data_IF_978813643496
#
_entry.id   IF_978813643496
#
_cell.length_a   1.000
_cell.length_b   1.000
_cell.length_c   1.000
_cell.angle_alpha   90.00
_cell.angle_beta   90.00
_cell.angle_gamma   90.00
#
_symmetry.space_group_name_H-M   'P 1'
#
loop_
_entity.id
_entity.type
_entity.pdbx_description
1 polymer ?
#
# COMPACT_ATOMS: atom_id res chain seq x y z
N UNK A 1 -15.36 -11.10 -20.56
CA UNK A 1 -14.11 -10.82 -19.26
C UNK A 1 -14.25 -9.04 -19.27
N UNK A 2 -14.37 -8.54 -18.21
CA UNK A 2 -14.54 -7.28 -17.59
C UNK A 2 -13.25 -6.13 -18.38
N UNK A 3 -13.01 -5.97 -19.45
CA UNK A 3 -11.57 -5.31 -19.70
C UNK A 3 -11.49 -4.41 -18.81
N UNK A 4 -10.68 -4.68 -18.49
CA UNK A 4 -9.28 -3.78 -16.84
C UNK A 4 -8.79 -2.81 -17.90
N UNK A 5 -9.12 -1.95 -17.93
CA UNK A 5 -7.93 -0.60 -17.96
C UNK A 5 -6.85 -0.81 -17.88
N UNK A 6 -5.59 -0.76 -18.47
CA UNK A 6 -4.51 -0.33 -17.98
C UNK A 6 -3.94 0.50 -17.19
N UNK A 7 -2.41 0.11 -16.55
CA UNK A 7 -2.03 1.34 -15.44
C UNK A 7 -1.72 2.89 -16.27
N UNK A 8 -1.26 2.16 -17.68
CA UNK A 8 -0.99 3.34 -18.49
C UNK A 8 -2.23 4.36 -18.51
N UNK A 9 -3.30 3.37 -19.00
CA UNK A 9 -4.53 3.82 -19.51
C UNK A 9 -5.00 4.74 -18.40
N UNK A 10 -5.11 4.43 -16.99
CA UNK A 10 -5.41 5.39 -15.86
C UNK A 10 -4.56 6.41 -15.54
N UNK A 11 -2.95 6.59 -15.82
CA UNK A 11 -2.17 7.69 -15.80
C UNK A 11 -2.76 8.68 -16.81
N UNK A 12 -2.78 8.38 -18.23
CA UNK A 12 -2.93 9.07 -18.89
C UNK A 12 -4.62 10.02 -19.35
N UNK A 13 -5.28 8.88 -18.11
CA UNK A 13 -6.26 9.69 -17.74
C UNK A 13 -7.43 9.25 -19.42
N UNK A 14 -7.47 8.06 -19.68
CA UNK A 14 -8.55 7.68 -21.16
C UNK A 14 -9.79 7.84 -20.56
N UNK A 15 -10.58 7.93 -21.50
CA UNK A 15 -12.44 8.27 -21.32
C UNK A 15 -12.81 7.04 -21.99
N UNK A 16 -13.99 7.07 -21.55
CA UNK A 16 -14.89 6.11 -22.38
C UNK A 16 -14.91 5.83 -24.10
N UNK A 17 -14.51 7.63 -24.66
CA UNK A 17 -14.75 7.85 -25.73
C UNK A 17 -13.66 7.33 -26.69
N UNK A 18 -12.37 6.93 -25.97
CA UNK A 18 -10.77 6.90 -26.50
C UNK A 18 -9.93 8.04 -26.51
N UNK A 19 -10.56 9.16 -25.83
CA UNK A 19 -9.94 10.31 -25.78
C UNK A 19 -8.95 10.15 -24.64
N UNK A 20 -7.68 10.99 -24.46
CA UNK A 20 -7.08 11.20 -23.04
C UNK A 20 -6.45 12.83 -23.01
N UNK A 21 -6.63 12.66 -21.50
CA UNK A 21 -6.01 14.20 -20.84
C UNK A 21 -5.04 14.36 -20.83
N UNK A 22 -3.55 13.21 -21.47
CA UNK A 22 -2.18 13.29 -21.59
C UNK A 22 -1.41 12.77 -22.74
N UNK A 23 -2.62 12.71 -23.92
CA UNK A 23 -2.60 12.48 -25.06
C UNK A 23 -1.08 13.17 -25.30
N UNK A 24 -0.07 12.24 -26.56
CA UNK A 24 0.96 13.27 -27.28
C UNK A 24 1.64 13.75 -26.21
N UNK A 25 1.91 13.94 -24.77
CA UNK A 25 2.60 14.29 -23.74
C UNK A 25 3.66 13.24 -23.24
N UNK A 26 4.71 13.64 -22.94
CA UNK A 26 5.70 13.36 -21.63
C UNK A 26 5.30 13.62 -19.94
N UNK A 27 5.17 13.02 -19.27
CA UNK A 27 4.74 13.58 -17.79
C UNK A 27 5.21 12.37 -17.24
N UNK A 28 5.48 13.00 -15.68
CA UNK A 28 5.66 12.51 -14.89
C UNK A 28 4.09 12.72 -13.62
N UNK A 29 4.34 11.07 -13.01
CA UNK A 29 3.07 10.82 -11.98
C UNK A 29 3.61 10.10 -10.90
N UNK A 30 2.86 10.53 -9.73
CA UNK A 30 2.71 9.78 -8.38
C UNK A 30 1.51 9.17 -8.15
N UNK A 31 1.81 8.31 -6.87
CA UNK A 31 0.44 8.32 -5.75
C UNK A 31 1.72 7.90 -4.86
N UNK A 32 1.38 8.52 -3.65
CA UNK A 32 1.38 8.30 -1.84
C UNK A 32 0.72 8.44 -1.00
N UNK A 33 1.40 7.66 0.17
CA UNK A 33 0.81 7.42 1.34
C UNK A 33 1.37 7.90 2.43
N UNK A 34 1.25 8.50 3.18
CA UNK A 34 1.87 8.63 4.44
C UNK A 34 1.27 8.19 5.48
N UNK A 35 1.98 6.88 6.29
CA UNK A 35 1.77 6.79 7.09
C UNK A 35 2.22 6.35 8.51
N UNK A 36 1.73 6.81 9.86
CA UNK A 36 1.89 7.19 10.67
C UNK A 36 1.59 6.02 12.21
N UNK A 37 2.62 5.55 12.54
CA UNK A 37 2.58 4.44 13.37
C UNK A 37 2.26 5.33 15.06
N UNK A 38 0.79 5.31 15.12
CA UNK A 38 1.04 6.30 16.71
C UNK A 38 1.50 5.72 17.40
N UNK A 39 2.05 4.41 18.23
CA UNK A 39 2.39 3.95 19.13
C UNK A 39 3.88 4.73 19.47
N UNK A 40 4.31 5.10 18.14
CA UNK A 40 5.92 4.62 18.05
C UNK A 40 6.19 6.40 17.45
N UNK A 41 5.03 7.19 17.34
CA UNK A 41 5.07 8.59 16.30
C UNK A 41 6.00 8.66 15.11
N UNK A 42 6.28 7.19 14.18
CA UNK A 42 6.98 6.76 13.17
C UNK A 42 6.36 7.16 12.25
N UNK A 43 6.77 8.01 10.84
CA UNK A 43 5.96 8.50 10.08
C UNK A 43 7.33 7.61 8.64
N UNK A 44 5.86 7.34 7.90
CA UNK A 44 6.82 6.84 6.25
C UNK A 44 6.01 7.11 5.11
N UNK A 45 6.41 7.63 4.23
CA UNK A 45 5.73 7.62 3.01
C UNK A 45 6.31 6.28 2.17
N UNK A 46 5.21 5.85 1.87
CA UNK A 46 5.29 4.31 0.60
C UNK A 46 4.71 5.05 -0.64
N UNK A 47 4.88 4.72 -2.10
CA UNK A 47 4.50 4.94 -2.95
C UNK A 47 4.93 4.08 -3.76
N UNK A 48 4.61 4.63 -5.50
CA UNK A 48 4.87 4.42 -6.85
C UNK A 48 4.64 5.43 -7.34
N UNK A 49 5.74 6.09 -8.67
CA UNK A 49 6.02 6.80 -9.56
C UNK A 49 6.16 6.14 -10.93
N UNK A 50 6.13 7.34 -11.64
CA UNK A 50 5.91 6.70 -13.11
C UNK A 50 6.20 8.18 -13.70
N UNK A 51 7.21 7.67 -15.22
CA UNK A 51 7.54 8.22 -15.98
C UNK A 51 6.84 7.84 -17.23
N UNK A 52 6.09 8.29 -17.99
CA UNK A 52 5.46 7.93 -19.24
C UNK A 52 5.98 8.91 -20.54
N UNK A 53 6.94 8.54 -21.26
CA UNK A 53 6.84 8.79 -22.65
C UNK A 53 5.43 9.13 -23.77
N UNK A 54 5.27 10.50 -24.66
CA UNK A 54 4.46 10.20 -25.08
C UNK A 54 3.94 9.60 -26.21
N UNK A 55 4.60 9.17 -26.53
CA UNK A 55 5.28 7.63 -27.84
C UNK A 55 4.54 6.13 -27.01
N UNK A 56 4.74 6.02 -25.71
CA UNK A 56 4.72 4.68 -24.82
C UNK A 56 3.47 4.39 -25.16
N UNK A 57 3.93 2.64 -25.34
CA UNK A 57 2.45 1.94 -25.64
C UNK A 57 2.10 0.93 -24.23
N UNK A 58 3.66 0.87 -23.43
CA UNK A 58 3.28 0.09 -22.10
C UNK A 58 3.89 0.99 -20.98
N UNK A 59 3.66 0.79 -19.80
CA UNK A 59 4.74 0.96 -18.64
C UNK A 59 5.69 0.86 -18.33
N UNK A 60 6.77 1.12 -18.73
CA UNK A 60 8.43 0.98 -18.91
C UNK A 60 9.34 1.38 -17.31
N UNK A 61 8.73 2.69 -17.35
CA UNK A 61 9.52 3.80 -16.86
C UNK A 61 8.57 4.04 -14.86
N UNK A 62 8.82 3.09 -14.16
CA UNK A 62 8.28 2.70 -12.79
C UNK A 62 8.70 2.22 -11.80
N UNK A 63 9.12 3.18 -10.32
CA UNK A 63 9.12 2.45 -9.39
C UNK A 63 7.91 2.72 -8.21
N UNK A 64 8.14 1.53 -7.27
CA UNK A 64 7.71 1.43 -6.21
C UNK A 64 8.98 2.03 -5.36
N UNK A 65 8.80 2.90 -4.06
CA UNK A 65 9.53 3.31 -3.21
C UNK A 65 8.93 3.51 -1.90
N UNK A 66 9.69 3.57 -1.11
CA UNK A 66 9.45 4.65 0.69
C UNK A 66 10.57 5.32 1.05
N UNK A 67 10.44 5.64 2.04
CA UNK A 67 11.23 6.95 2.45
C UNK A 67 10.56 7.39 4.03
N UNK A 68 11.09 7.34 4.84
CA UNK A 68 11.29 7.88 6.09
C UNK A 68 10.57 9.56 6.61
N UNK A 69 9.99 10.01 7.71
CA UNK A 69 9.69 10.92 7.66
C UNK A 69 8.34 11.39 6.99
N UNK A 70 7.57 12.76 7.01
CA UNK A 70 6.66 12.94 5.94
C UNK A 70 6.71 13.47 4.50
N UNK A 71 5.84 13.49 3.79
CA UNK A 71 5.56 13.92 2.71
C UNK A 71 6.61 15.64 2.84
N UNK A 72 7.16 15.79 1.59
CA UNK A 72 8.10 16.70 1.81
C UNK A 72 7.33 18.12 1.33
N UNK A 73 7.85 19.45 2.22
CA UNK A 73 6.94 21.01 2.07
C UNK A 73 6.15 20.86 0.31
N UNK A 74 6.82 20.82 -0.35
CA UNK A 74 7.03 20.81 -1.91
C UNK A 74 5.71 19.76 -2.10
N UNK A 75 5.49 18.72 -1.47
CA UNK A 75 4.44 17.87 -2.07
C UNK A 75 5.02 17.17 -3.48
N UNK A 76 6.41 16.74 -2.97
CA UNK A 76 6.88 15.94 -4.26
C UNK A 76 6.46 17.10 -6.02
N UNK A 77 6.45 18.14 -6.10
CA UNK A 77 6.30 19.11 -7.07
C UNK A 77 7.71 19.87 -7.04
N UNK A 78 7.87 19.68 -8.28
CA UNK A 78 9.47 20.82 -8.68
C UNK A 78 9.19 22.18 -8.64
N UNK A 79 9.83 23.15 -8.30
CA UNK A 79 9.76 24.38 -9.13
C UNK A 79 9.27 25.06 -10.05
N UNK A 80 9.27 24.23 -11.16
CA UNK A 80 8.90 24.63 -12.68
C UNK A 80 7.01 23.95 -12.46
N UNK A 81 6.45 23.24 -11.21
CA UNK A 81 5.41 22.69 -11.25
C UNK A 81 4.94 21.40 -11.65
N UNK A 82 6.28 21.23 -11.97
CA UNK A 82 5.72 19.92 -12.67
C UNK A 82 6.21 18.68 -11.36
N UNK A 83 5.51 17.35 -10.87
CA UNK A 83 5.89 16.09 -10.55
C UNK A 83 7.24 15.70 -10.37
N UNK A 84 7.90 15.19 -9.50
CA UNK A 84 9.21 14.96 -9.47
C UNK A 84 9.26 14.03 -10.63
N UNK A 85 10.62 14.00 -11.09
CA UNK A 85 11.02 12.55 -12.16
C UNK A 85 11.48 11.53 -11.04
N UNK A 86 11.70 10.34 -11.43
CA UNK A 86 12.59 9.36 -11.07
C UNK A 86 13.66 9.73 -10.04
N UNK A 87 14.65 10.71 -10.93
CA UNK A 87 15.89 10.71 -10.46
C UNK A 87 16.11 11.58 -9.43
N UNK A 88 14.81 12.98 -9.45
CA UNK A 88 14.87 13.39 -8.56
C UNK A 88 14.54 13.04 -6.79
N UNK A 89 13.01 12.00 -7.38
CA UNK A 89 12.82 11.13 -5.90
C UNK A 89 13.59 10.25 -5.50
N UNK A 90 14.96 9.73 -6.52
CA UNK A 90 16.12 8.77 -5.63
C UNK A 90 16.76 10.31 -4.97
N UNK A 91 17.53 11.54 -5.47
CA UNK A 91 17.62 12.13 -4.37
C UNK A 91 17.09 12.21 -2.84
N UNK A 92 15.62 12.44 -2.72
CA UNK A 92 15.07 13.01 -2.00
C UNK A 92 15.23 11.41 -0.64
N UNK A 93 15.42 10.68 -1.35
CA UNK A 93 15.21 9.02 -0.61
C UNK A 93 16.73 8.56 -0.20
N UNK A 94 17.95 9.21 -0.89
CA UNK A 94 18.75 9.43 -0.31
C UNK A 94 20.02 10.36 0.57
N UNK A 95 18.52 11.61 0.18
CA UNK A 95 18.73 12.42 1.33
C UNK A 95 18.60 11.93 2.83
N UNK A 96 17.06 11.24 2.97
CA UNK A 96 16.84 10.45 3.99
C UNK A 96 17.29 9.70 4.71
N UNK A 97 18.14 8.67 3.40
CA UNK A 97 18.39 7.52 4.04
C UNK A 97 19.67 7.93 5.08
N UNK A 98 20.19 9.61 4.89
CA UNK A 98 21.69 9.89 5.36
C UNK A 98 21.50 10.54 6.88
N UNK A 99 20.02 10.98 6.59
CA UNK A 99 19.62 11.93 8.09
C UNK A 99 19.62 11.14 8.97
N UNK A 100 19.86 11.64 10.53
CA UNK A 100 20.42 10.90 11.48
C UNK A 100 18.99 10.29 12.11
N UNK A 101 17.81 11.28 12.07
CA UNK A 101 16.69 10.34 12.39
C UNK A 101 16.19 8.87 11.69
N UNK A 102 17.13 8.44 10.92
CA UNK A 102 17.25 7.12 10.16
C UNK A 102 17.54 6.20 10.85
N UNK A 103 18.75 6.49 12.02
CA UNK A 103 19.84 5.41 11.99
C UNK A 103 18.83 4.17 12.75
N UNK A 104 18.96 3.25 11.87
CA UNK A 104 17.96 1.90 11.85
C UNK A 104 17.23 1.32 11.04
N UNK A 105 16.80 2.70 10.35
CA UNK A 105 15.64 2.43 9.33
C UNK A 105 16.11 2.29 7.94
N UNK A 106 17.68 1.86 7.71
CA UNK A 106 17.56 1.57 6.15
C UNK A 106 16.91 1.16 5.16
N UNK A 107 16.59 0.17 5.68
CA UNK A 107 15.26 -0.70 4.90
C UNK A 107 14.21 -0.21 4.18
N UNK A 108 14.22 1.21 4.92
CA UNK A 108 12.53 1.46 4.58
C UNK A 108 13.21 3.30 3.37
N UNK A 109 14.09 3.11 3.44
CA UNK A 109 14.44 4.44 2.37
C UNK A 109 14.51 4.19 1.22
N UNK A 110 14.33 3.80 -0.10
CA UNK A 110 14.77 2.73 -1.20
C UNK A 110 13.37 3.00 -2.06
N UNK A 111 14.16 2.88 -3.48
CA UNK A 111 13.01 2.58 -4.68
C UNK A 111 13.27 1.07 -4.50
N UNK A 112 12.26 0.36 -4.97
CA UNK A 112 11.76 -0.86 -5.22
C UNK A 112 12.18 -1.61 -6.86
N UNK A 113 13.32 -2.42 -7.25
CA UNK A 113 13.13 -2.81 -8.13
C UNK A 113 12.17 -3.82 -8.98
N UNK A 114 11.35 -4.50 -7.61
CA UNK A 114 10.24 -4.91 -8.29
C UNK A 114 9.18 -4.86 -7.13
N UNK A 115 7.78 -4.97 -7.40
CA UNK A 115 6.58 -5.17 -6.46
C UNK A 115 6.57 -6.01 -5.62
N UNK A 116 7.38 -7.28 -5.43
CA UNK A 116 7.68 -8.38 -4.19
C UNK A 116 8.61 -7.53 -3.16
N UNK A 117 9.48 -7.06 -3.18
CA UNK A 117 10.43 -6.47 -2.59
C UNK A 117 9.65 -5.59 -1.60
N UNK A 118 9.25 -4.81 -2.28
CA UNK A 118 8.00 -3.63 -1.98
C UNK A 118 7.01 -3.80 -1.02
N UNK A 119 6.52 -5.29 -1.61
CA UNK A 119 5.39 -5.64 -0.91
C UNK A 119 6.08 -6.23 0.93
N UNK A 120 6.79 -7.08 0.73
CA UNK A 120 7.54 -7.45 1.72
C UNK A 120 7.64 -6.41 2.69
N UNK A 121 8.56 -5.64 2.48
CA UNK A 121 9.05 -3.88 3.18
C UNK A 121 7.37 -3.12 3.87
N UNK A 122 6.53 -3.38 2.91
CA UNK A 122 5.27 -2.60 3.40
C UNK A 122 4.36 -3.82 4.25
N UNK A 123 4.66 -4.61 4.43
CA UNK A 123 3.92 -6.09 4.95
C UNK A 123 4.56 -6.25 6.66
N UNK A 124 6.11 -6.42 6.39
CA UNK A 124 6.84 -6.40 7.38
C UNK A 124 7.60 -5.60 8.56
N UNK A 125 7.88 -4.17 7.39
CA UNK A 125 8.22 -3.17 7.99
C UNK A 125 7.33 -1.94 8.24
N UNK A 126 6.41 -1.74 7.39
CA UNK A 126 5.80 -0.05 7.30
C UNK A 126 4.12 -0.69 8.19
N UNK A 127 3.77 -1.75 7.75
CA UNK A 127 2.55 -1.87 8.58
C UNK A 127 2.18 -3.20 9.65
N UNK A 128 3.79 -3.49 10.32
CA UNK A 128 4.01 -4.35 11.32
C UNK A 128 3.17 -5.71 11.69
N UNK A 129 4.09 -5.74 10.61
CA UNK A 129 3.15 -8.12 10.08
C UNK A 129 2.15 -8.25 9.89
N UNK A 130 1.49 -7.29 8.92
CA UNK A 130 -0.14 -7.76 8.34
C UNK A 130 0.03 -8.39 7.52
N UNK A 131 -0.56 -9.70 7.57
CA UNK A 131 -1.06 -10.78 7.18
C UNK A 131 -1.54 -10.21 5.54
N UNK A 132 -1.12 -10.22 4.39
CA UNK A 132 -1.29 -9.55 2.99
C UNK A 132 -2.27 -9.74 2.63
N UNK A 133 -2.96 -11.02 2.58
CA UNK A 133 -4.35 -11.76 2.14
C UNK A 133 -5.33 -11.39 2.96
N UNK A 134 -5.56 -10.96 3.97
CA UNK A 134 -6.43 -10.33 5.07
C UNK A 134 -6.41 -8.98 4.65
N UNK A 135 -5.28 -8.10 4.93
CA UNK A 135 -5.45 -6.67 4.50
C UNK A 135 -5.70 -6.23 3.69
N UNK A 136 -5.51 -7.04 1.61
CA UNK A 136 -6.32 -6.67 0.71
C UNK A 136 -7.67 -7.41 0.77
N UNK A 137 -7.79 -8.16 1.38
CA UNK A 137 -9.28 -8.56 1.84
C UNK A 137 -9.98 -7.43 2.63
N UNK A 138 -9.54 -6.82 3.56
CA UNK A 138 -9.93 -5.58 4.24
C UNK A 138 -9.97 -4.53 3.33
N UNK A 139 -9.03 -4.08 2.57
CA UNK A 139 -9.15 -2.72 2.05
C UNK A 139 -9.82 -3.00 0.50
N UNK A 140 -10.22 -4.30 0.12
CA UNK A 140 -11.22 -4.42 -1.31
C UNK A 140 -12.61 -3.98 -0.35
N UNK A 141 -13.01 -4.67 0.45
CA UNK A 141 -14.35 -4.37 1.53
C UNK A 141 -14.24 -3.37 1.83
N UNK A 142 -13.53 -2.71 2.13
CA UNK A 142 -13.25 -1.21 2.52
C UNK A 142 -14.01 0.34 1.23
N UNK A 143 -13.09 -0.21 0.04
CA UNK A 143 -13.41 0.42 -1.29
C UNK A 143 -15.04 -0.13 -1.57
N UNK A 144 -15.06 -1.26 -1.64
CA UNK A 144 -16.77 -1.65 -1.88
C UNK A 144 -17.81 -1.11 -0.50
N UNK A 145 -17.15 -0.77 0.43
CA UNK A 145 -18.35 -0.38 0.97
C UNK A 145 -19.47 0.27 0.84
N UNK A 146 -20.48 -0.28 0.58
CA UNK A 146 -21.80 -0.42 0.78
C UNK A 146 -22.56 -0.40 2.14
N UNK A 147 -22.29 0.46 3.13
CA UNK A 147 -23.57 0.55 4.52
C UNK A 147 -24.17 -0.25 4.27
N UNK A 148 -24.49 -1.49 3.68
CA UNK A 148 -26.08 -1.87 3.61
C UNK A 148 -26.45 -3.11 5.17
N UNK A 149 -25.76 -3.05 6.19
CA UNK A 149 -25.38 -4.28 7.07
C UNK A 149 -25.13 -3.48 8.17
N UNK A 150 -24.65 -2.21 8.09
CA UNK A 150 -24.09 -1.41 9.70
C UNK A 150 -22.43 -2.00 10.03
N UNK A 151 -22.41 -1.06 10.90
CA UNK A 151 -20.37 -1.09 11.19
C UNK A 151 -20.44 -1.87 11.62
N UNK A 152 -20.99 -2.87 12.52
CA UNK A 152 -21.03 -3.62 13.67
C UNK A 152 -21.00 -5.25 13.09
N UNK A 153 -21.55 -5.26 12.04
CA UNK A 153 -21.49 -6.78 10.86
C UNK A 153 -19.78 -6.83 10.14
N UNK A 154 -19.59 -5.54 9.79
CA UNK A 154 -18.44 -5.34 9.25
C UNK A 154 -17.44 -5.55 10.05
N UNK A 155 -17.46 -5.12 11.36
CA UNK A 155 -16.46 -5.10 12.60
C UNK A 155 -16.16 -6.79 12.53
N UNK A 156 -17.15 -7.47 12.78
CA UNK A 156 -17.44 -9.32 13.05
C UNK A 156 -16.65 -9.61 12.23
N UNK A 157 -17.21 -9.17 10.55
CA UNK A 157 -16.45 -10.08 9.63
C UNK A 157 -15.28 -10.23 9.29
N UNK A 158 -14.60 -9.24 9.69
CA UNK A 158 -13.11 -8.91 9.12
C UNK A 158 -12.62 -8.21 10.04
N UNK A 159 -13.08 -7.70 11.02
CA UNK A 159 -11.47 -7.33 12.38
C UNK A 159 -11.22 -8.62 13.19
N UNK A 160 -12.43 -9.57 13.42
CA UNK A 160 -12.46 -10.56 14.26
C UNK A 160 -11.99 -12.11 13.50
N UNK A 161 -11.19 -12.55 13.80
CA UNK A 161 -10.84 -13.85 13.18
C UNK A 161 -12.09 -14.95 13.18
N UNK A 162 -12.76 -15.07 12.61
CA UNK A 162 -13.66 -16.50 12.58
C UNK A 162 -13.19 -17.63 13.19
N UNK A 163 -13.10 -17.84 14.94
CA UNK A 163 -12.82 -18.89 15.03
C UNK A 163 -13.59 -20.32 14.90
N UNK A 164 -12.70 -21.03 13.86
CA UNK A 164 -12.71 -22.28 13.68
C UNK A 164 -14.13 -22.71 15.11
N UNK A 165 -14.99 -22.73 14.41
CA UNK A 165 -16.36 -23.39 15.58
C UNK A 165 -15.67 -24.91 15.74
N UNK A 166 -14.90 -25.28 15.58
CA UNK A 166 -14.44 -26.38 15.75
C UNK A 166 -13.31 -26.28 16.90
N UNK A 167 -12.44 -25.07 17.38
CA UNK A 167 -11.95 -24.86 18.02
C UNK A 167 -12.47 -25.09 19.29
N UNK A 168 -14.02 -24.59 19.96
CA UNK A 168 -14.45 -24.05 20.88
C UNK A 168 -15.37 -25.95 21.27
N UNK A 169 -15.31 -26.75 20.57
CA UNK A 169 -15.75 -27.79 20.56
C UNK A 169 -15.01 -28.95 20.95
N UNK A 170 -13.52 -28.93 20.78
CA UNK A 170 -12.65 -29.35 20.80
C UNK A 170 -11.78 -29.68 22.40
N UNK A 171 -12.68 -27.90 22.44
CA UNK A 171 -11.70 -27.59 24.03
C UNK A 171 -13.30 -28.07 25.22
N UNK A 172 -14.69 -28.01 24.55
CA UNK A 172 -15.59 -28.32 25.65
C UNK A 172 -15.61 -30.18 25.89
N UNK A 173 -15.06 -31.28 24.62
CA UNK A 173 -14.78 -32.40 24.33
C UNK A 173 -13.76 -32.65 25.39
N UNK A 174 -12.43 -32.38 25.60
CA UNK A 174 -11.76 -32.42 26.35
C UNK A 174 -11.52 -32.08 27.64
N UNK A 175 -12.70 -30.63 28.23
CA UNK A 175 -12.67 -30.66 29.23
C UNK A 175 -14.09 -31.92 30.02
N UNK A 176 -14.54 -31.77 29.24
CA UNK A 176 -15.69 -33.53 28.98
C UNK A 176 -15.58 -34.18 29.97
N UNK A 177 -13.98 -35.06 29.08
CA UNK A 177 -13.42 -36.03 29.27
C UNK A 177 -12.28 -36.11 30.47
N UNK A 178 -11.66 -34.71 30.92
CA UNK A 178 -11.49 -34.81 32.18
C UNK A 178 -12.32 -34.35 33.86
N UNK A 179 -13.78 -34.61 32.90
CA UNK A 179 -14.49 -34.38 34.01
C UNK A 179 -14.71 -36.02 34.31
N UNK A 180 -15.02 -37.00 33.55
CA UNK A 180 -15.15 -37.95 33.72
C UNK A 180 -14.39 -39.21 34.12
N UNK A 181 -12.85 -38.58 34.08
CA UNK A 181 -12.22 -39.57 34.48
C UNK A 181 -11.28 -38.85 36.64
N UNK A 182 -12.12 -38.33 36.62
CA UNK A 182 -12.07 -37.93 38.31
C UNK A 182 -13.09 -38.51 39.10
N UNK A 183 -14.50 -39.06 38.60
CA UNK A 183 -15.44 -39.99 39.27
C UNK A 183 -14.75 -41.31 39.68
#
# INVERSE_FOLDING_TARGET
AKNRRSVLSYLRGEQKDGTANREGTDFCSQIVLEVEDTATNIVTCIGAIFEVGKNDLDLKRYFFFSHSGRIPEDGYISENGSPYTISRLKKLVEQRKLSEDNRGRGEVNRLYPSKEAYLNTLYDVVLGYIEPGRFMTMEKSAIALRMTNGTGQFIRDYMFPKSKEGTVSVISEQLGAYREIKE
#
